data_IF_144486838566
#
_entry.id   IF_144486838566
#
_cell.length_a   1.000
_cell.length_b   1.000
_cell.length_c   1.000
_cell.angle_alpha   90.00
_cell.angle_beta   90.00
_cell.angle_gamma   90.00
#
_symmetry.space_group_name_H-M   'P 1'
#
loop_
_entity.id
_entity.type
_entity.pdbx_description
1 polymer ?
#
# COMPACT_ATOMS: atom_id res chain seq x y z
N UNK A 1 22.87 20.16 0.94
CA UNK A 1 22.92 19.32 2.25
C UNK A 1 21.80 18.37 2.29
N UNK A 2 22.47 17.21 3.01
CA UNK A 2 21.22 16.14 3.15
C UNK A 2 20.27 16.02 4.38
N UNK A 3 19.01 15.77 4.42
CA UNK A 3 18.85 15.67 5.66
C UNK A 3 18.88 14.56 6.47
N UNK A 4 18.76 14.62 7.19
CA UNK A 4 19.05 13.26 8.33
C UNK A 4 17.71 13.05 8.45
N UNK A 5 16.48 13.48 8.94
CA UNK A 5 15.95 12.71 9.78
C UNK A 5 14.78 12.45 8.96
N UNK A 6 14.76 11.71 7.49
CA UNK A 6 13.98 11.23 6.72
C UNK A 6 13.43 9.95 7.27
N UNK A 7 12.32 9.44 6.74
CA UNK A 7 11.81 7.96 7.39
C UNK A 7 12.44 6.76 6.47
N UNK A 8 12.72 5.80 7.17
CA UNK A 8 13.41 4.44 6.96
C UNK A 8 12.70 4.13 5.89
N UNK A 9 13.07 3.00 5.02
CA UNK A 9 12.41 2.62 4.24
C UNK A 9 11.16 1.60 4.19
N UNK A 10 11.24 0.78 5.50
CA UNK A 10 10.09 0.28 6.04
C UNK A 10 8.81 1.04 6.41
N UNK A 11 9.60 2.34 7.04
CA UNK A 11 8.23 3.26 7.50
C UNK A 11 7.53 3.54 5.94
N UNK A 12 8.24 4.12 5.06
CA UNK A 12 7.90 4.47 4.02
C UNK A 12 7.12 3.16 3.18
N UNK A 13 7.37 2.07 3.46
CA UNK A 13 6.87 1.01 2.53
C UNK A 13 5.25 0.94 3.36
N UNK A 14 4.94 1.08 4.38
CA UNK A 14 4.30 0.93 5.31
C UNK A 14 3.49 1.78 5.50
N UNK A 15 3.45 2.92 5.09
CA UNK A 15 3.28 4.27 5.10
C UNK A 15 2.56 4.12 3.42
N UNK A 16 3.20 3.41 2.77
CA UNK A 16 2.24 3.09 1.13
C UNK A 16 1.16 1.93 1.07
N UNK A 17 1.73 0.84 2.04
CA UNK A 17 0.61 0.04 2.31
C UNK A 17 -0.74 0.82 3.46
N UNK A 18 -0.46 1.32 3.87
CA UNK A 18 -1.93 1.67 5.01
C UNK A 18 -2.59 2.90 4.22
N UNK A 19 -1.89 3.48 3.29
CA UNK A 19 -2.45 4.70 2.73
C UNK A 19 -3.44 3.66 1.40
N UNK A 20 -2.80 2.73 0.86
CA UNK A 20 -3.60 1.85 -0.33
C UNK A 20 -5.12 1.19 0.45
N UNK A 21 -5.01 1.05 1.63
CA UNK A 21 -5.88 0.85 2.00
C UNK A 21 -7.01 1.34 2.55
N UNK A 22 -6.91 3.01 2.61
CA UNK A 22 -8.12 4.03 2.58
C UNK A 22 -8.74 3.68 1.35
N UNK A 23 -8.06 2.92 0.52
CA UNK A 23 -9.09 2.71 -0.80
C UNK A 23 -9.88 1.73 -1.03
N UNK A 24 -9.98 1.44 0.07
CA UNK A 24 -10.84 -0.03 0.16
C UNK A 24 -12.22 0.45 0.48
N UNK A 25 -13.19 -0.25 0.13
CA UNK A 25 -14.87 0.25 0.20
C UNK A 25 -15.46 -0.73 1.05
N UNK A 26 -14.73 -1.55 1.40
CA UNK A 26 -15.01 -2.99 2.87
C UNK A 26 -15.44 -1.90 4.16
N UNK A 27 -16.40 -1.80 4.48
CA UNK A 27 -17.08 -0.67 5.67
C UNK A 27 -16.30 -1.63 6.65
N UNK A 28 -15.93 -3.03 7.16
CA UNK A 28 -15.56 -4.00 8.07
C UNK A 28 -14.19 -3.67 8.17
N UNK A 29 -13.53 -4.29 7.26
CA UNK A 29 -11.97 -4.36 7.02
C UNK A 29 -11.37 -3.57 5.88
N UNK A 30 -10.28 -2.59 6.42
CA UNK A 30 -9.56 -2.36 5.31
C UNK A 30 -8.79 -2.84 5.50
N UNK A 31 -7.74 -3.21 4.10
CA UNK A 31 -6.72 -3.75 4.54
C UNK A 31 -5.41 -3.39 3.03
N UNK A 32 -4.47 -3.08 2.84
CA UNK A 32 -3.68 -2.41 2.20
C UNK A 32 -2.08 -3.26 1.78
N UNK A 33 -1.83 -3.52 0.80
CA UNK A 33 -0.09 -4.03 0.55
C UNK A 33 0.81 -3.47 -0.36
N UNK A 34 1.56 -3.36 0.15
CA UNK A 34 2.90 -2.68 -0.51
C UNK A 34 4.30 -3.65 -1.04
N UNK A 35 3.92 -3.63 -2.76
CA UNK A 35 4.92 -4.55 -3.34
C UNK A 35 6.33 -4.26 -3.61
N UNK A 36 7.57 -4.90 -2.87
CA UNK A 36 8.98 -3.84 -3.21
C UNK A 36 10.00 -4.98 -3.74
N UNK A 37 10.55 -4.64 -4.50
CA UNK A 37 11.38 -5.32 -5.00
C UNK A 37 12.83 -5.12 -4.42
N UNK A 38 13.67 -5.78 -4.67
CA UNK A 38 15.54 -5.89 -3.76
C UNK A 38 16.01 -4.36 -3.91
N UNK A 39 15.60 -3.58 -5.55
CA UNK A 39 16.15 -2.18 -5.43
C UNK A 39 15.01 -1.17 -4.97
N UNK A 40 14.25 -1.57 -3.63
CA UNK A 40 13.84 -0.80 -3.00
C UNK A 40 12.84 0.20 -4.61
N UNK A 41 12.14 -0.34 -5.06
CA UNK A 41 11.32 0.29 -5.64
C UNK A 41 10.03 -0.29 -5.29
N UNK A 42 8.87 0.48 -5.56
CA UNK A 42 7.34 -0.21 -5.43
C UNK A 42 7.62 -1.02 -6.42
N UNK A 43 6.71 -1.93 -6.97
CA UNK A 43 6.41 -2.74 -8.11
C UNK A 43 5.00 -2.79 -8.12
N UNK A 44 4.16 -2.45 -6.54
CA UNK A 44 2.93 -3.00 -7.16
C UNK A 44 2.24 -2.66 -5.41
N UNK A 45 1.30 -2.20 -5.61
CA UNK A 45 0.53 -1.73 -4.51
C UNK A 45 -1.23 -2.44 -4.70
N UNK A 46 -2.01 -2.63 -3.55
CA UNK A 46 -3.16 -3.45 -3.55
C UNK A 46 -4.00 -3.18 -2.13
N UNK A 47 -5.36 -3.21 -2.49
CA UNK A 47 -6.33 -3.33 -1.17
C UNK A 47 -7.06 -4.18 -1.66
N UNK A 48 -8.06 -4.37 -0.33
CA UNK A 48 -9.40 -5.29 -0.38
C UNK A 48 -10.61 -4.60 -1.07
N UNK A 49 -10.72 -5.31 -1.76
CA UNK A 49 -12.56 -4.78 -2.69
C UNK A 49 -13.79 -5.15 -1.38
N UNK A 50 -15.08 -5.04 -1.81
CA UNK A 50 -16.09 -5.51 -1.58
C UNK A 50 -16.13 -7.36 -1.03
N UNK A 51 -16.69 -7.56 -0.29
CA UNK A 51 -16.74 -8.70 -0.20
C UNK A 51 -17.03 -9.96 -1.16
N UNK A 52 -18.32 -9.05 -1.81
CA UNK A 52 -18.54 -10.04 -2.87
C UNK A 52 -17.95 -10.06 -3.94
N UNK A 53 -16.94 -10.29 -4.37
CA UNK A 53 -16.26 -10.45 -5.28
C UNK A 53 -16.21 -9.21 -6.60
N UNK A 54 -15.24 -8.55 -5.94
CA UNK A 54 -15.64 -7.72 -7.09
C UNK A 54 -14.25 -7.35 -6.93
N UNK A 55 -13.46 -7.55 -7.17
CA UNK A 55 -11.81 -7.48 -7.16
C UNK A 55 -11.41 -6.50 -8.05
N UNK A 56 -10.87 -5.68 -7.88
CA UNK A 56 -10.87 -5.06 -8.45
C UNK A 56 -9.35 -4.42 -7.92
N UNK A 57 -8.21 -4.94 -7.94
CA UNK A 57 -7.88 -4.51 -7.74
C UNK A 57 -6.38 -4.29 -8.17
N UNK A 58 -6.41 -4.04 -9.21
CA UNK A 58 -5.58 -3.69 -9.74
C UNK A 58 -5.05 -2.54 -9.34
N UNK A 59 -3.76 -2.05 -9.84
CA UNK A 59 -3.46 -1.34 -9.53
C UNK A 59 -3.81 -0.01 -10.29
N UNK A 60 -4.31 1.15 -10.30
CA UNK A 60 -5.50 1.63 -11.28
C UNK A 60 -3.78 2.50 -11.97
#
# INVERSE_FOLDING_TARGET
>A
MKRDNYISWDKYFMGVAVLSAMRSKDPNTQVGACIVNPQKRIVGIGYNGFPKGNYHHRIP
#
